data_IF_073797848100
#
_entry.id   IF_073797848100
#
_cell.length_a   1.000
_cell.length_b   1.000
_cell.length_c   1.000
_cell.angle_alpha   90.00
_cell.angle_beta   90.00
_cell.angle_gamma   90.00
#
_symmetry.space_group_name_H-M   'P 1'
#
loop_
_entity.id
_entity.type
_entity.pdbx_description
1 polymer ?
#
# COMPACT_ATOMS: atom_id res chain seq x y z
N UNK A 1 -18.27 20.13 -43.93
CA UNK A 1 -18.87 19.59 -42.18
C UNK A 1 -18.00 19.11 -41.71
N UNK A 2 -17.42 19.62 -40.64
CA UNK A 2 -16.40 19.01 -39.54
C UNK A 2 -17.09 18.24 -38.46
N UNK A 3 -16.72 16.95 -38.89
CA UNK A 3 -17.35 15.72 -37.83
C UNK A 3 -16.22 15.97 -36.66
N UNK A 4 -16.99 16.55 -35.46
CA UNK A 4 -15.80 16.84 -33.99
C UNK A 4 -16.25 15.37 -33.29
N UNK A 5 -15.60 13.85 -33.68
CA UNK A 5 -15.90 13.12 -32.85
C UNK A 5 -14.88 13.18 -31.58
N UNK A 6 -15.23 14.14 -30.67
CA UNK A 6 -14.29 14.06 -29.26
C UNK A 6 -14.89 12.88 -28.20
N UNK A 7 -13.71 12.20 -28.48
CA UNK A 7 -13.96 10.27 -27.48
C UNK A 7 -13.90 11.23 -26.06
N UNK A 8 -15.03 10.92 -25.81
CA UNK A 8 -15.59 11.50 -24.03
C UNK A 8 -15.05 10.63 -23.30
N UNK A 9 -13.30 10.95 -22.90
CA UNK A 9 -12.49 9.82 -21.94
C UNK A 9 -13.31 9.97 -20.64
N UNK A 10 -14.62 8.94 -20.04
CA UNK A 10 -14.54 8.83 -19.01
C UNK A 10 -13.58 8.82 -18.08
N UNK A 11 -13.92 10.04 -16.87
CA UNK A 11 -13.08 9.87 -15.98
C UNK A 11 -13.71 9.33 -14.87
N UNK A 12 -13.23 8.37 -14.93
CA UNK A 12 -13.32 7.38 -13.39
C UNK A 12 -13.47 8.47 -12.31
N UNK A 13 -14.43 8.49 -11.66
CA UNK A 13 -14.52 9.21 -10.58
C UNK A 13 -13.59 8.52 -8.98
N UNK A 14 -12.51 9.26 -8.91
CA UNK A 14 -11.82 9.01 -7.45
C UNK A 14 -12.75 8.28 -6.17
N UNK A 15 -12.25 6.86 -5.86
CA UNK A 15 -13.02 6.54 -5.24
C UNK A 15 -12.30 6.00 -4.03
N UNK A 16 -12.76 5.97 -2.86
CA UNK A 16 -12.26 5.34 -1.38
C UNK A 16 -12.61 4.28 -1.11
N UNK A 17 -11.65 3.34 -1.26
CA UNK A 17 -11.78 1.75 -0.76
C UNK A 17 -10.94 1.61 0.58
N UNK A 18 -11.20 0.47 1.63
CA UNK A 18 -10.50 0.01 2.33
C UNK A 18 -9.74 -1.14 1.79
N UNK A 19 -8.64 -1.11 2.15
CA UNK A 19 -7.90 -2.05 1.59
C UNK A 19 -7.34 -2.80 2.46
N UNK A 20 -6.92 -2.66 3.76
CA UNK A 20 -6.70 -3.56 5.05
C UNK A 20 -7.18 -3.05 5.91
N UNK A 21 -7.97 -4.05 7.07
CA UNK A 21 -8.52 -3.87 8.39
C UNK A 21 -7.93 -4.98 9.08
N UNK A 22 -7.68 -3.82 10.29
CA UNK A 22 -7.07 -4.47 11.51
C UNK A 22 -8.25 -4.22 12.58
N UNK A 23 -8.68 -5.57 13.04
CA UNK A 23 -9.31 -5.97 14.19
C UNK A 23 -8.50 -5.77 15.21
N UNK A 24 -8.79 -5.58 16.76
CA UNK A 24 -8.56 -5.31 18.56
C UNK A 24 -7.12 -6.42 18.43
N UNK A 25 -7.56 -7.13 18.21
CA UNK A 25 -6.47 -9.02 18.44
C UNK A 25 -5.01 -8.11 17.44
N UNK A 26 -5.52 -7.85 16.02
CA UNK A 26 -4.92 -7.69 15.31
C UNK A 26 -3.96 -6.25 15.51
N UNK A 27 -4.36 -5.82 16.28
CA UNK A 27 -3.30 -4.27 16.66
C UNK A 27 -2.51 -4.87 17.76
N UNK A 28 -3.05 -5.39 18.80
CA UNK A 28 -2.40 -6.03 20.13
C UNK A 28 -1.30 -6.31 19.92
N UNK A 29 -1.02 -7.20 18.50
CA UNK A 29 0.28 -8.08 18.30
C UNK A 29 0.99 -6.85 17.38
N UNK A 30 0.83 -6.06 17.55
CA UNK A 30 1.74 -5.31 16.20
C UNK A 30 2.93 -4.82 17.21
N UNK A 31 4.24 -5.12 16.95
CA UNK A 31 5.57 -4.43 17.60
C UNK A 31 5.83 -2.97 17.72
N UNK A 32 6.25 -2.23 18.68
CA UNK A 32 6.60 -0.70 18.16
C UNK A 32 7.61 -0.75 16.98
N UNK A 33 7.79 0.20 16.41
CA UNK A 33 8.51 0.31 14.58
C UNK A 33 7.44 0.15 13.58
N UNK A 34 8.23 -0.91 12.83
CA UNK A 34 7.70 -1.36 11.31
C UNK A 34 7.12 -3.08 11.49
N UNK A 35 6.06 -2.82 11.17
CA UNK A 35 5.23 -3.90 11.29
C UNK A 35 4.72 -4.61 9.43
N UNK A 36 4.35 -5.59 8.84
CA UNK A 36 4.13 -5.96 7.45
C UNK A 36 2.73 -7.06 7.78
N UNK A 37 2.00 -6.51 7.22
CA UNK A 37 0.41 -6.90 6.89
C UNK A 37 -0.15 -7.02 5.39
N UNK A 38 -0.40 -8.39 5.50
CA UNK A 38 -1.31 -8.37 4.32
C UNK A 38 -2.27 -8.38 4.13
N UNK A 39 -3.24 -7.85 2.97
CA UNK A 39 -4.45 -8.04 3.37
C UNK A 39 -5.05 -9.19 2.47
N UNK A 40 -5.99 -9.99 2.48
CA UNK A 40 -6.55 -10.84 1.86
C UNK A 40 -6.91 -10.52 0.45
N UNK A 41 -6.65 -10.10 -0.11
CA UNK A 41 -6.70 -9.33 -1.69
C UNK A 41 -5.05 -9.66 -2.26
N UNK A 42 -4.39 -10.23 -1.39
CA UNK A 42 -2.71 -10.34 -1.44
C UNK A 42 -1.60 -8.81 -1.39
N UNK A 43 -2.30 -7.75 -1.01
CA UNK A 43 -1.47 -6.71 -1.37
C UNK A 43 -0.80 -6.39 0.17
N UNK A 44 0.62 -6.06 -0.28
CA UNK A 44 1.38 -6.01 0.96
C UNK A 44 1.60 -4.52 1.65
N UNK A 45 1.49 -4.19 3.18
CA UNK A 45 1.24 -3.00 3.23
C UNK A 45 2.09 -2.91 5.30
N UNK A 46 2.93 -2.05 5.20
CA UNK A 46 3.81 -1.25 6.01
C UNK A 46 3.15 -0.65 7.49
N UNK A 47 3.14 -0.78 8.26
CA UNK A 47 2.38 -0.58 9.85
C UNK A 47 3.66 0.05 10.67
N UNK A 48 3.40 1.03 10.67
CA UNK A 48 4.64 1.59 11.51
C UNK A 48 3.80 2.31 12.78
N UNK A 49 3.76 1.46 14.34
CA UNK A 49 3.44 1.77 15.67
C UNK A 49 4.35 2.18 16.31
N UNK A 50 3.86 3.62 16.76
CA UNK A 50 5.10 4.70 18.01
C UNK A 50 3.84 4.89 18.79
N UNK A 51 4.62 5.95 19.82
CA UNK A 51 4.04 6.33 20.96
C UNK A 51 2.86 7.23 20.25
N UNK A 52 2.79 7.85 19.04
CA UNK A 52 2.35 8.95 18.58
C UNK A 52 0.73 8.28 17.62
N UNK A 53 0.94 7.25 17.71
CA UNK A 53 -0.62 6.22 16.90
C UNK A 53 0.41 5.65 15.92
N UNK A 54 -0.69 5.17 14.56
CA UNK A 54 -0.62 4.02 14.04
C UNK A 54 -0.41 4.73 12.75
N UNK A 55 0.41 4.45 11.93
CA UNK A 55 0.74 4.44 10.08
C UNK A 55 0.93 3.91 9.33
N UNK A 56 0.29 3.82 8.54
CA UNK A 56 -0.01 2.64 7.05
C UNK A 56 0.32 3.14 5.81
N UNK A 57 1.35 2.20 4.85
CA UNK A 57 1.59 2.83 3.47
C UNK A 57 1.61 1.35 2.59
N UNK A 58 0.89 1.57 1.25
CA UNK A 58 1.64 0.13 0.64
C UNK A 58 2.66 0.20 0.12
N UNK A 59 3.41 -1.27 0.54
CA UNK A 59 4.78 -1.90 0.46
C UNK A 59 4.65 -1.95 -1.03
N UNK A 60 4.90 -0.70 -1.73
CA UNK A 60 5.28 -0.65 -3.64
C UNK A 60 6.51 0.29 -3.03
N UNK A 61 7.36 -0.47 -3.51
CA UNK A 61 8.71 0.16 -4.21
C UNK A 61 8.63 1.23 -5.31
N UNK A 62 9.35 2.29 -4.91
CA UNK A 62 9.64 3.46 -5.68
C UNK A 62 10.23 3.41 -7.12
N UNK A 63 11.37 2.39 -7.13
CA UNK A 63 12.55 2.15 -8.21
C UNK A 63 11.97 1.37 -9.03
N UNK A 64 11.54 -0.21 -9.40
CA UNK A 64 10.74 -0.82 -10.03
C UNK A 64 9.91 -1.29 -9.81
N UNK A 65 8.34 -0.92 -9.28
CA UNK A 65 7.67 -1.60 -8.80
C UNK A 65 7.34 -2.79 -8.14
N UNK A 66 8.72 -3.43 -7.78
CA UNK A 66 8.98 -4.59 -6.92
C UNK A 66 8.50 -3.97 -5.25
N UNK A 67 8.46 -5.06 -4.19
CA UNK A 67 8.14 -4.71 -3.14
C UNK A 67 9.45 -4.44 -2.50
N UNK A 68 8.91 -3.43 -1.23
CA UNK A 68 10.12 -2.46 -0.83
C UNK A 68 11.25 -3.87 0.02
N UNK A 69 10.63 -4.58 0.36
CA UNK A 69 11.04 -5.92 1.29
C UNK A 69 12.19 -6.49 0.39
N UNK A 70 11.88 -6.70 -0.73
CA UNK A 70 12.76 -7.50 -1.65
C UNK A 70 13.88 -6.71 -2.00
N UNK A 71 13.53 -5.42 -2.35
CA UNK A 71 14.81 -4.15 -2.34
C UNK A 71 15.50 -3.66 -1.40
N UNK A 72 15.35 -4.01 -0.24
CA UNK A 72 15.66 -4.19 1.02
C UNK A 72 16.71 -5.75 1.43
N UNK A 73 16.46 -6.68 0.98
CA UNK A 73 16.98 -7.89 1.23
C UNK A 73 18.15 -8.22 0.24
N UNK A 74 18.01 -7.46 -1.04
CA UNK A 74 19.12 -7.61 -2.50
C UNK A 74 20.18 -6.44 -2.05
N UNK A 75 20.12 -5.29 -0.88
CA UNK A 75 21.28 -4.74 -0.77
C UNK A 75 22.22 -5.54 0.39
N UNK A 76 21.63 -6.29 0.82
CA UNK A 76 22.83 -7.54 2.03
C UNK A 76 23.51 -8.09 1.12
N UNK A 77 22.94 -8.19 -0.48
CA UNK A 77 24.23 -8.78 -1.54
C UNK A 77 25.86 -9.08 -0.78
N UNK A 78 26.24 -9.69 -0.64
CA UNK A 78 27.84 -9.98 -0.30
C UNK A 78 28.38 -9.88 -0.88
#
# INVERSE_FOLDING_TARGET
HRNNNHLNSEMSAQKAKVVLLLDREAVDVLTDGVNFRKSPEGSCYIIFKSKDGLKACKNLCKHQGGLFIQDMEDMGGR
#
